data_IF_801585437782
#
_entry.id   IF_801585437782
#
_cell.length_a   1.000
_cell.length_b   1.000
_cell.length_c   1.000
_cell.angle_alpha   90.00
_cell.angle_beta   90.00
_cell.angle_gamma   90.00
#
_symmetry.space_group_name_H-M   'P 1'
#
loop_
_entity.id
_entity.type
_entity.pdbx_description
1 polymer ?
#
# COMPACT_ATOMS: atom_id res chain seq x y z
N UNK A 1 -23.31 -4.86 4.83
CA UNK A 1 -22.41 -4.59 6.33
C UNK A 1 -21.13 -3.90 5.44
N UNK A 2 -20.83 -2.77 5.65
CA UNK A 2 -19.93 -1.77 5.48
C UNK A 2 -18.32 -2.34 5.78
N UNK A 3 -17.42 -2.32 5.44
CA UNK A 3 -16.20 -2.65 5.60
C UNK A 3 -15.21 -1.27 6.66
N UNK A 4 -15.06 -1.69 7.60
CA UNK A 4 -14.34 -0.83 8.81
C UNK A 4 -13.49 0.20 8.18
N UNK A 5 -13.67 1.62 8.16
CA UNK A 5 -12.42 2.28 7.34
C UNK A 5 -11.47 2.46 8.18
N UNK A 6 -9.97 1.63 8.31
CA UNK A 6 -8.56 1.76 9.22
C UNK A 6 -8.73 3.31 9.49
N UNK A 7 -8.05 3.81 10.60
CA UNK A 7 -7.30 5.16 10.30
C UNK A 7 -5.78 5.36 10.42
N UNK A 8 -5.41 6.32 10.12
CA UNK A 8 -3.48 6.63 10.01
C UNK A 8 -2.83 5.32 10.41
N UNK A 9 -3.04 5.34 12.27
CA UNK A 9 -1.73 4.29 13.40
C UNK A 9 -2.10 2.49 12.50
N UNK A 10 -3.22 2.63 12.00
CA UNK A 10 -3.73 1.34 11.66
C UNK A 10 -2.51 0.77 10.25
N UNK A 11 -2.30 1.56 9.64
CA UNK A 11 -1.37 1.61 8.84
C UNK A 11 0.03 1.38 8.92
N UNK A 12 1.12 0.28 7.96
CA UNK A 12 2.45 0.19 8.59
C UNK A 12 3.44 0.76 7.25
N UNK A 13 4.05 1.40 7.47
CA UNK A 13 5.40 2.02 6.81
C UNK A 13 6.45 0.90 7.03
N UNK A 14 7.27 0.68 5.75
CA UNK A 14 8.27 0.10 5.46
C UNK A 14 9.55 0.67 6.79
N UNK A 15 10.16 -0.43 7.49
CA UNK A 15 10.48 -0.14 8.24
C UNK A 15 12.01 1.23 7.83
N UNK A 16 12.60 0.49 6.63
CA UNK A 16 14.23 1.56 6.09
C UNK A 16 13.47 3.19 5.47
N UNK A 17 11.93 3.00 5.37
CA UNK A 17 11.86 4.59 5.58
C UNK A 17 12.04 5.55 6.30
N UNK A 18 12.26 6.60 5.56
CA UNK A 18 12.87 7.75 6.71
C UNK A 18 11.24 8.23 7.51
N UNK A 19 11.55 8.65 8.92
CA UNK A 19 9.69 9.30 9.97
C UNK A 19 9.85 10.42 9.15
N UNK A 20 10.94 11.26 8.40
CA UNK A 20 10.02 12.28 7.69
C UNK A 20 9.99 12.34 6.36
N UNK A 21 10.18 11.24 5.70
CA UNK A 21 9.84 11.15 4.34
C UNK A 21 8.29 10.57 4.16
N UNK A 22 7.72 11.21 3.27
CA UNK A 22 6.49 10.56 2.83
C UNK A 22 6.93 8.78 1.96
N UNK A 23 5.73 8.00 2.38
CA UNK A 23 5.92 6.99 2.00
C UNK A 23 4.79 5.85 2.37
N UNK A 24 4.86 4.69 1.26
CA UNK A 24 4.26 3.86 0.67
C UNK A 24 3.63 3.45 1.84
N UNK A 25 2.19 3.42 2.78
CA UNK A 25 1.34 2.55 3.58
C UNK A 25 0.94 1.90 3.05
N UNK A 26 0.60 0.53 4.24
CA UNK A 26 -0.09 -0.71 3.85
C UNK A 26 -0.85 -1.14 4.86
N UNK A 27 -2.34 -1.32 4.86
CA UNK A 27 -3.19 -1.65 6.03
C UNK A 27 -4.01 -3.12 5.56
N UNK A 28 -3.77 -3.88 6.38
CA UNK A 28 -4.05 -5.27 5.94
C UNK A 28 -5.14 -5.74 6.97
N UNK A 29 -6.62 -6.08 6.69
CA UNK A 29 -7.31 -7.01 8.11
C UNK A 29 -8.09 -8.16 7.11
N UNK A 30 -9.08 -8.63 7.71
CA UNK A 30 -9.14 -9.98 7.30
C UNK A 30 -10.10 -10.12 5.91
N UNK A 31 -10.19 -9.13 5.58
CA UNK A 31 -11.27 -9.02 4.19
C UNK A 31 -10.30 -8.45 3.06
N UNK A 32 -9.46 -7.25 3.30
CA UNK A 32 -8.47 -6.91 2.47
C UNK A 32 -7.67 -5.94 2.90
N UNK A 33 -6.21 -5.74 1.55
CA UNK A 33 -5.32 -4.85 1.73
C UNK A 33 -5.69 -3.77 1.22
N UNK A 34 -5.26 -2.70 2.08
CA UNK A 34 -5.48 -1.15 1.31
C UNK A 34 -3.66 -0.28 0.85
N UNK A 35 -3.67 -0.37 0.06
CA UNK A 35 -2.14 0.42 -0.04
C UNK A 35 -2.45 2.14 -0.18
N UNK A 36 -1.91 2.87 0.65
CA UNK A 36 -2.34 4.23 0.70
C UNK A 36 -0.84 4.89 0.65
N UNK A 37 -0.89 6.37 0.31
CA UNK A 37 0.06 7.01 0.13
C UNK A 37 0.06 8.53 1.29
N UNK A 38 0.67 8.55 2.53
CA UNK A 38 0.67 9.18 3.73
C UNK A 38 0.84 10.52 3.22
N UNK A 39 1.37 11.32 2.22
CA UNK A 39 1.34 12.50 1.67
C UNK A 39 -0.39 13.15 1.42
N UNK A 40 -0.85 11.59 1.24
CA UNK A 40 -3.20 12.35 0.99
C UNK A 40 -3.30 13.12 2.41
N UNK A 41 -2.31 12.85 3.76
CA UNK A 41 -3.13 13.39 5.04
C UNK A 41 -2.92 14.81 5.22
N UNK A 42 -3.40 15.55 5.19
CA UNK A 42 -3.67 16.62 5.75
C UNK A 42 -2.80 17.16 7.03
N UNK A 43 -2.10 18.01 7.44
CA UNK A 43 -1.47 18.68 7.96
C UNK A 43 -1.89 18.71 9.34
N UNK A 44 -3.35 18.45 9.49
CA UNK A 44 -4.27 18.64 10.90
C UNK A 44 -5.14 17.17 11.64
N UNK A 45 -4.68 15.92 10.36
CA UNK A 45 -4.74 14.84 10.63
C UNK A 45 -4.39 14.17 11.19
N UNK A 46 -4.50 13.35 12.50
CA UNK A 46 -4.23 12.78 13.36
C UNK A 46 -4.12 11.26 13.51
N UNK A 47 -3.65 9.96 14.51
CA UNK A 47 -3.21 8.89 13.73
C UNK A 47 -4.82 8.14 14.11
N UNK A 48 -5.61 8.96 14.46
CA UNK A 48 -6.95 8.58 14.64
C UNK A 48 -8.28 8.55 13.33
N UNK A 49 -7.57 9.53 13.24
CA UNK A 49 -7.89 10.07 11.70
C UNK A 49 -8.53 8.77 10.90
N UNK A 50 -9.43 8.54 10.11
CA UNK A 50 -10.01 7.86 9.41
C UNK A 50 -9.64 8.01 7.80
N UNK A 51 -8.85 6.80 7.42
CA UNK A 51 -8.13 7.08 5.97
C UNK A 51 -8.88 6.78 4.95
N UNK A 52 -9.76 7.81 4.12
CA UNK A 52 -10.74 7.53 2.94
C UNK A 52 -10.22 6.38 1.92
N UNK A 53 -11.30 5.43 2.01
CA UNK A 53 -10.95 4.27 0.71
C UNK A 53 -10.86 5.20 -0.91
N UNK A 54 -11.21 6.62 -1.27
CA UNK A 54 -11.34 6.87 -2.32
C UNK A 54 -9.85 7.21 -2.31
N UNK A 55 -8.83 7.21 -1.79
CA UNK A 55 -7.51 7.82 -1.14
C UNK A 55 -6.55 6.76 -1.57
N UNK A 56 -7.56 5.15 -1.47
CA UNK A 56 -6.12 3.91 -1.23
C UNK A 56 -6.87 3.49 -2.80
N UNK A 57 -5.63 2.08 -2.69
CA UNK A 57 -5.99 1.37 -3.56
C UNK A 57 -6.20 -0.15 -2.98
N UNK A 58 -7.15 -0.76 -3.16
CA UNK A 58 -7.66 -1.72 -2.13
C UNK A 58 -7.54 -3.01 -3.33
N UNK A 59 -6.96 -3.88 -2.64
CA UNK A 59 -6.66 -5.20 -2.70
C UNK A 59 -7.44 -6.68 -1.82
N UNK A 60 -7.48 -7.35 -2.93
CA UNK A 60 -7.87 -8.96 -2.48
C UNK A 60 -6.38 -8.97 -1.48
N UNK A 61 -6.31 -9.78 -0.39
CA UNK A 61 -5.12 -10.87 0.17
C UNK A 61 -4.23 -11.39 -0.76
N UNK A 62 -5.18 -12.23 -1.72
CA UNK A 62 -4.17 -13.55 -3.07
C UNK A 62 -3.09 -12.44 -4.10
N UNK A 63 -4.32 -11.40 -4.24
CA UNK A 63 -3.47 -10.09 -4.95
C UNK A 63 -2.25 -9.47 -4.81
N UNK A 64 -2.78 -8.92 -3.10
CA UNK A 64 -1.08 -8.79 -2.91
C UNK A 64 -0.28 -9.71 -2.43
N UNK A 65 -0.60 -11.02 -2.06
CA UNK A 65 0.85 -11.78 -1.58
C UNK A 65 0.77 -12.09 -3.13
N UNK A 66 0.52 -11.87 -4.36
CA UNK A 66 0.70 -12.18 -6.00
C UNK A 66 2.03 -10.93 -6.32
N UNK A 67 1.41 -9.75 -5.85
CA UNK A 67 2.42 -8.51 -5.93
C UNK A 67 4.07 -8.62 -5.20
N UNK A 68 3.89 -9.28 -3.80
CA UNK A 68 4.90 -9.48 -3.20
C UNK A 68 5.80 -10.43 -4.03
N UNK A 69 5.14 -11.59 -4.11
CA UNK A 69 6.19 -12.52 -4.73
C UNK A 69 6.51 -12.05 -6.02
N UNK A 70 5.99 -11.43 -7.04
CA UNK A 70 6.49 -10.67 -8.23
C UNK A 70 7.65 -10.05 -8.13
N UNK A 71 7.63 -9.13 -7.00
CA UNK A 71 8.52 -8.16 -6.60
C UNK A 71 10.06 -9.06 -6.08
N UNK A 72 9.55 -10.06 -5.26
CA UNK A 72 10.55 -11.15 -4.86
C UNK A 72 11.35 -11.73 -5.51
N UNK A 73 10.51 -12.16 -6.63
CA UNK A 73 10.83 -13.25 -7.98
C UNK A 73 11.75 -12.53 -8.53
N UNK A 74 11.32 -11.28 -9.22
CA UNK A 74 11.67 -10.08 -10.24
C UNK A 74 11.02 -10.33 -11.41
N UNK A 75 9.73 -10.95 -11.09
CA UNK A 75 9.03 -11.46 -12.00
C UNK A 75 7.70 -9.79 -12.12
N UNK A 76 7.24 -9.99 -13.44
CA UNK A 76 6.09 -9.04 -13.58
C UNK A 76 4.77 -9.23 -12.90
N UNK A 77 4.11 -8.67 -12.05
CA UNK A 77 2.64 -9.03 -11.74
C UNK A 77 2.14 -8.46 -12.44
N UNK A 78 0.94 -9.25 -12.76
CA UNK A 78 -0.42 -9.43 -13.86
C UNK A 78 -1.24 -9.69 -13.11
N UNK A 79 -1.58 -8.81 -11.71
CA UNK A 79 -2.28 -8.49 -10.75
C UNK A 79 -3.25 -7.39 -10.89
N UNK A 80 -4.23 -7.07 -10.09
CA UNK A 80 -5.00 -5.94 -9.68
C UNK A 80 -4.24 -4.84 -9.61
N UNK A 81 -2.92 -4.26 -9.37
CA UNK A 81 -2.09 -3.53 -8.87
C UNK A 81 -1.47 -3.37 -10.16
N UNK A 82 -0.98 -2.25 -10.95
CA UNK A 82 -0.03 -1.64 -11.85
C UNK A 82 1.07 -0.90 -11.33
N UNK A 83 2.12 -0.63 -11.62
CA UNK A 83 3.23 -0.41 -11.00
C UNK A 83 4.08 0.16 -12.30
N UNK A 84 4.18 1.74 -12.74
CA UNK A 84 4.66 2.11 -13.81
C UNK A 84 5.56 3.13 -13.33
N UNK A 85 6.92 3.36 -14.26
CA UNK A 85 7.63 4.77 -13.68
C UNK A 85 7.53 5.39 -14.88
N UNK A 86 7.09 6.72 -14.44
CA UNK A 86 7.20 7.78 -15.20
C UNK A 86 8.17 8.24 -15.69
N UNK A 87 8.21 9.46 -16.68
CA UNK A 87 9.49 10.27 -17.45
C UNK A 87 10.12 10.96 -16.58
N UNK A 88 9.24 11.14 -15.15
CA UNK A 88 9.71 12.04 -14.36
C UNK A 88 10.64 11.42 -13.19
N UNK A 89 10.82 9.88 -13.51
CA UNK A 89 11.21 8.98 -12.41
C UNK A 89 10.17 8.86 -11.82
N UNK A 90 9.31 8.94 -10.95
CA UNK A 90 8.39 8.95 -9.79
C UNK A 90 7.57 7.78 -10.49
N UNK A 91 7.46 6.88 -9.74
CA UNK A 91 6.56 5.33 -9.86
C UNK A 91 5.16 5.66 -9.57
N UNK A 92 4.72 5.23 -10.18
CA UNK A 92 2.86 5.71 -9.99
C UNK A 92 2.36 4.26 -10.00
N UNK A 93 1.86 3.91 -8.53
CA UNK A 93 0.62 3.14 -8.00
C UNK A 93 -0.91 3.16 -8.92
N UNK A 94 -1.66 2.50 -9.34
CA UNK A 94 -2.68 2.44 -10.10
C UNK A 94 -3.49 1.03 -9.83
N UNK A 95 -4.75 0.92 -10.07
CA UNK A 95 -5.37 -0.14 -10.52
C UNK A 95 -5.38 -0.39 -11.48
N UNK A 96 -5.27 -2.20 -12.04
CA UNK A 96 -5.25 -2.67 -13.42
C UNK A 96 -6.65 -2.00 -13.81
N UNK A 97 -6.90 -1.62 -15.37
CA UNK A 97 -7.95 -1.38 -15.73
C UNK A 97 -9.28 -2.29 -15.75
N UNK A 98 -8.98 -3.54 -15.27
CA UNK A 98 -9.91 -4.48 -15.53
C UNK A 98 -10.49 -4.78 -13.93
N UNK A 99 -9.94 -4.37 -13.14
CA UNK A 99 -9.71 -4.03 -11.63
C UNK A 99 -10.29 -2.86 -10.58
N UNK A 100 -10.37 -1.57 -11.78
CA UNK A 100 -10.75 -0.47 -10.90
C UNK A 100 -12.13 -0.35 -10.47
N UNK A 101 -13.30 -1.51 -10.36
CA UNK A 101 -14.36 -1.04 -10.27
C UNK A 101 -14.20 -1.69 -8.60
N UNK A 102 -13.10 -2.60 -8.11
CA UNK A 102 -12.98 -3.05 -6.88
C UNK A 102 -11.56 -2.39 -6.47
N UNK A 103 -10.80 -2.35 -7.11
CA UNK A 103 -9.77 -1.67 -6.33
C UNK A 103 -9.29 -0.24 -6.23
N UNK A 104 -10.37 0.25 -6.77
CA UNK A 104 -10.43 2.00 -6.96
C UNK A 104 -9.62 2.34 -8.12
N UNK A 105 -10.31 3.93 -8.01
CA UNK A 105 -9.47 4.80 -8.88
C UNK A 105 -8.71 5.70 -8.44
N UNK A 106 -8.00 5.40 -7.17
CA UNK A 106 -6.59 5.96 -6.64
C UNK A 106 -5.35 6.00 -7.59
N UNK A 107 -4.67 7.20 -7.80
CA UNK A 107 -3.38 7.23 -8.22
C UNK A 107 -2.23 7.99 -7.43
N UNK A 108 -1.58 6.64 -6.61
CA UNK A 108 -0.25 6.98 -6.22
C UNK A 108 1.19 7.58 -6.22
N UNK A 109 1.62 8.42 -6.21
CA UNK A 109 3.00 8.87 -6.83
C UNK A 109 4.10 8.79 -6.00
N UNK A 110 4.98 8.00 -6.18
CA UNK A 110 6.29 7.22 -5.01
C UNK A 110 7.56 8.19 -5.69
N UNK A 111 8.11 8.60 -5.09
CA UNK A 111 9.82 8.38 -5.77
C UNK A 111 10.23 7.50 -5.45
N UNK A 112 11.86 7.74 -6.03
CA UNK A 112 12.70 6.70 -6.07
C UNK A 112 12.86 5.79 -4.56
N UNK A 113 13.21 6.46 -3.49
CA UNK A 113 13.53 6.19 -2.13
C UNK A 113 12.24 5.58 -1.92
N UNK A 114 11.15 6.19 -1.52
CA UNK A 114 9.89 5.75 -1.28
C UNK A 114 9.55 4.33 -2.04
N UNK A 115 9.70 3.74 -2.72
CA UNK A 115 9.20 2.67 -3.98
C UNK A 115 10.59 2.03 -3.52
N UNK A 116 11.88 2.19 -3.36
CA UNK A 116 12.95 1.32 -2.67
C UNK A 116 12.40 0.66 -1.66
N UNK A 117 12.21 1.92 -0.21
CA UNK A 117 12.20 1.26 0.42
C UNK A 117 10.79 0.10 0.76
N UNK A 118 10.00 0.55 0.22
CA UNK A 118 8.76 -0.50 -0.16
C UNK A 118 9.14 -2.14 -0.64
N UNK A 119 10.19 -1.79 -1.96
CA UNK A 119 10.44 -3.13 -2.46
C UNK A 119 11.49 -3.95 -1.47
N UNK A 120 12.17 -2.91 -0.76
CA UNK A 120 13.49 -3.65 0.54
C UNK A 120 12.02 -4.40 1.60
N UNK A 121 10.78 -3.33 2.11
CA UNK A 121 10.07 -3.91 2.97
C UNK A 121 9.44 -5.26 2.60
N UNK A 122 8.97 -5.48 1.15
CA UNK A 122 8.52 -6.58 0.73
C UNK A 122 9.05 -7.88 0.49
N UNK A 123 10.88 -7.62 -0.01
CA UNK A 123 11.43 -8.84 0.61
C UNK A 123 12.05 -8.94 1.63
N UNK A 124 11.87 -8.19 2.46
CA UNK A 124 12.15 -8.63 4.35
C UNK A 124 10.72 -9.21 5.04
N UNK A 125 10.02 -9.28 4.21
CA UNK A 125 8.56 -10.14 4.67
C UNK A 125 8.05 -8.80 5.66
N UNK A 126 8.07 -7.67 5.26
CA UNK A 126 7.46 -6.52 6.48
C UNK A 126 6.02 -6.18 6.14
N UNK A 127 5.25 -7.12 5.20
CA UNK A 127 3.78 -6.94 4.43
C UNK A 127 3.37 -8.00 4.90
N UNK A 128 4.08 -9.26 5.68
CA UNK A 128 3.37 -10.45 5.65
C UNK A 128 1.73 -10.09 6.46
N UNK A 129 1.26 -10.93 6.13
CA UNK A 129 -0.53 -11.18 6.75
C UNK A 129 0.09 -11.09 8.09
N UNK A 130 0.86 -11.91 8.54
CA UNK A 130 1.12 -12.37 10.41
C UNK A 130 1.48 -11.09 10.94
N UNK A 131 2.01 -10.19 10.19
CA UNK A 131 2.55 -8.94 10.63
C UNK A 131 1.50 -7.60 11.06
N UNK A 132 0.26 -7.75 10.90
CA UNK A 132 -0.95 -7.15 11.23
C UNK A 132 -1.50 -8.09 11.97
N UNK A 133 -1.84 -8.98 12.29
CA UNK A 133 -2.45 -9.91 13.47
C UNK A 133 -2.09 -10.12 14.38
N UNK A 134 -1.17 -9.79 14.86
CA UNK A 134 -0.25 -10.21 16.09
C UNK A 134 -1.29 -10.06 17.16
N UNK A 135 -1.38 -10.82 17.62
CA UNK A 135 -2.42 -10.85 19.52
C UNK A 135 -1.77 -9.91 19.52
N UNK A 136 -2.25 -8.85 20.56
CA UNK A 136 -2.08 -7.77 21.63
C UNK A 136 -1.65 -9.28 22.64
N UNK A 137 -0.36 -8.68 22.68
CA UNK A 137 0.26 -9.34 24.19
C UNK A 137 -0.13 -8.36 25.24
#
# INVERSE_FOLDING_TARGET
>A
MSLPTPTIAQFRKAAASSPQQACVMVYRDNHRTLIWDDKLANPVDTATHPVPPEQCLTLDHDQFEALQTAIRTGRPSHGALTISRGSDGRYEFSAAPEYRARAGTARLFFDRHEYTAFVHAVRHHEFERSAFFSPAA
#
